data_IF_059383692632
#
_entry.id   IF_059383692632
#
_cell.length_a   1.000
_cell.length_b   1.000
_cell.length_c   1.000
_cell.angle_alpha   90.00
_cell.angle_beta   90.00
_cell.angle_gamma   90.00
#
_symmetry.space_group_name_H-M   'P 1'
#
loop_
_entity.id
_entity.type
_entity.pdbx_description
1 polymer ?
#
# COMPACT_ATOMS: atom_id res chain seq x y z
N UNK A 1 25.49 26.57 16.56
CA UNK A 1 24.76 26.87 16.21
C UNK A 1 24.18 26.37 15.19
N UNK A 2 23.42 24.95 16.05
CA UNK A 2 22.69 24.49 14.82
C UNK A 2 21.57 24.71 14.41
N UNK A 3 21.45 25.40 13.11
CA UNK A 3 19.95 25.52 12.69
C UNK A 3 19.09 24.51 12.60
N UNK A 4 18.43 23.92 13.86
CA UNK A 4 17.17 23.17 13.98
C UNK A 4 16.30 23.31 12.75
N UNK A 5 16.99 22.56 11.77
CA UNK A 5 15.88 23.09 10.34
C UNK A 5 14.90 22.39 10.65
N UNK A 6 13.73 23.42 10.39
CA UNK A 6 12.29 23.76 10.17
C UNK A 6 11.90 22.41 9.29
N UNK A 7 11.27 21.46 10.42
CA UNK A 7 10.78 20.20 9.91
C UNK A 7 9.94 20.20 8.65
N UNK A 8 10.30 19.48 8.00
CA UNK A 8 9.75 19.73 6.70
C UNK A 8 8.21 19.40 6.61
N UNK A 9 7.04 20.31 6.72
CA UNK A 9 5.32 19.65 7.00
C UNK A 9 4.85 19.48 5.43
N UNK A 10 4.58 18.47 5.36
CA UNK A 10 4.01 18.17 4.16
C UNK A 10 1.92 17.92 4.00
N UNK A 11 1.91 18.59 2.75
CA UNK A 11 0.32 18.91 3.05
C UNK A 11 -0.20 17.78 2.47
N UNK A 12 -1.57 17.48 3.16
CA UNK A 12 -1.97 16.05 2.18
C UNK A 12 -2.02 15.69 0.95
N UNK A 13 -2.07 16.64 -0.12
CA UNK A 13 -2.01 16.61 -1.38
C UNK A 13 -0.48 15.94 -1.57
N UNK A 14 0.66 16.69 -1.40
CA UNK A 14 2.02 16.05 -1.39
C UNK A 14 1.84 14.66 -0.83
N UNK A 15 1.53 14.06 0.37
CA UNK A 15 1.20 13.16 0.98
C UNK A 15 0.82 12.32 -0.42
N UNK A 16 -0.44 12.72 -0.65
CA UNK A 16 -1.15 11.82 -1.60
C UNK A 16 0.02 11.96 -3.12
N UNK A 17 0.36 12.64 -3.54
CA UNK A 17 1.06 12.75 -4.78
C UNK A 17 2.91 11.42 -4.85
N UNK A 18 3.25 11.77 -3.54
CA UNK A 18 4.28 10.85 -2.84
C UNK A 18 3.78 8.96 -3.21
N UNK A 19 2.51 9.36 -2.61
CA UNK A 19 1.98 8.02 -2.56
C UNK A 19 1.77 7.16 -3.54
N UNK A 20 0.69 8.17 -4.66
CA UNK A 20 0.94 7.84 -5.98
C UNK A 20 2.24 7.77 -6.62
N UNK A 21 3.34 8.08 -7.15
CA UNK A 21 4.13 7.82 -7.30
C UNK A 21 4.95 6.57 -6.79
N UNK A 22 5.02 6.38 -5.90
CA UNK A 22 5.11 5.29 -4.79
C UNK A 22 4.75 3.74 -5.57
N UNK A 23 3.17 3.52 -5.63
CA UNK A 23 2.20 3.01 -6.52
C UNK A 23 3.16 1.89 -7.13
N UNK A 24 3.72 3.22 -8.56
CA UNK A 24 4.10 2.40 -9.93
C UNK A 24 4.78 1.55 -9.29
N UNK A 25 4.43 0.36 -10.17
CA UNK A 25 5.48 -1.05 -10.09
C UNK A 25 6.72 -0.84 -10.68
N UNK A 26 6.93 0.42 -11.04
CA UNK A 26 8.44 0.47 -12.39
C UNK A 26 9.06 1.38 -10.88
N UNK A 27 8.70 1.46 -10.15
CA UNK A 27 9.78 1.77 -8.83
C UNK A 27 9.68 1.50 -7.46
N UNK A 28 10.52 1.90 -6.45
CA UNK A 28 10.35 1.38 -5.32
C UNK A 28 10.00 2.44 -4.37
N UNK A 29 9.08 2.31 -3.19
CA UNK A 29 8.66 3.12 -2.30
C UNK A 29 9.98 3.65 -1.63
N UNK A 30 11.00 2.70 -1.37
CA UNK A 30 12.07 3.70 -0.86
C UNK A 30 13.17 4.10 -2.26
N UNK A 31 13.26 4.28 -2.95
CA UNK A 31 13.68 5.13 -3.98
C UNK A 31 12.98 6.09 -4.01
N UNK A 32 11.84 6.36 -4.13
CA UNK A 32 10.76 7.54 -4.08
C UNK A 32 10.89 8.11 -3.05
N UNK A 33 11.02 7.48 -1.59
CA UNK A 33 11.04 8.14 -0.59
C UNK A 33 12.70 8.69 -0.17
N UNK A 34 13.68 8.56 -0.81
CA UNK A 34 15.10 9.11 -0.57
C UNK A 34 15.01 10.18 -2.41
N UNK A 35 14.17 10.20 -2.91
CA UNK A 35 13.98 11.07 -4.24
C UNK A 35 13.14 12.63 -3.38
N UNK A 36 12.27 12.25 -2.47
CA UNK A 36 11.32 13.17 -1.74
C UNK A 36 12.42 13.89 -0.17
N UNK A 37 13.46 13.20 -0.22
CA UNK A 37 14.49 13.22 1.05
C UNK A 37 13.58 12.58 2.32
N UNK A 38 12.70 11.83 2.08
CA UNK A 38 11.72 11.13 3.02
C UNK A 38 12.80 9.72 3.46
N UNK A 39 12.16 9.24 4.79
CA UNK A 39 13.03 7.91 5.39
C UNK A 39 11.71 6.85 5.19
N UNK A 40 12.06 5.92 4.53
CA UNK A 40 10.85 5.41 3.66
C UNK A 40 10.45 4.84 4.75
N UNK A 41 10.21 4.26 6.37
CA UNK A 41 9.56 3.98 7.13
C UNK A 41 8.67 5.51 7.04
N UNK A 42 8.66 6.72 7.01
CA UNK A 42 7.42 7.37 7.01
C UNK A 42 6.64 7.39 6.00
N UNK A 43 7.21 7.06 4.45
CA UNK A 43 6.33 6.52 3.48
C UNK A 43 5.20 5.40 4.25
N UNK A 44 5.64 4.10 4.91
CA UNK A 44 5.20 3.27 5.15
C UNK A 44 3.83 3.71 6.27
N UNK A 45 4.63 4.80 6.99
CA UNK A 45 3.79 4.78 8.18
C UNK A 45 2.29 5.58 7.29
N UNK A 46 2.63 6.62 6.24
CA UNK A 46 1.55 7.13 6.04
C UNK A 46 0.29 6.38 4.85
N UNK A 47 0.99 5.37 4.07
CA UNK A 47 0.35 3.91 3.82
C UNK A 47 -0.73 3.35 4.51
N UNK A 48 -0.30 3.38 5.90
CA UNK A 48 -0.99 2.69 6.59
C UNK A 48 -1.86 3.11 7.18
N UNK A 49 -1.90 4.52 7.45
CA UNK A 49 -2.78 5.33 7.77
C UNK A 49 -4.02 5.84 6.70
N UNK A 50 -3.16 5.72 5.42
CA UNK A 50 -4.17 5.51 4.27
C UNK A 50 -5.23 4.25 4.29
N UNK A 51 -4.92 3.04 4.65
CA UNK A 51 -5.38 1.99 4.55
C UNK A 51 -6.32 1.88 5.59
N UNK A 52 -5.74 2.47 7.06
CA UNK A 52 -7.07 2.56 8.62
C UNK A 52 -8.21 3.39 8.22
N UNK A 53 -7.68 4.98 7.39
CA UNK A 53 -9.03 5.50 6.97
C UNK A 53 -10.10 4.93 5.79
N UNK A 54 -9.19 4.12 4.95
CA UNK A 54 -10.70 3.68 3.82
C UNK A 54 -10.75 1.92 4.50
N UNK A 55 -10.47 1.85 5.46
CA UNK A 55 -10.57 0.81 6.43
C UNK A 55 -12.00 1.28 7.34
N UNK A 56 -11.48 2.02 7.66
CA UNK A 56 -13.12 2.51 8.92
C UNK A 56 -13.74 3.30 8.02
N UNK A 57 -13.36 4.12 6.63
CA UNK A 57 -14.72 4.35 5.96
C UNK A 57 -15.55 3.60 5.15
N UNK A 58 -14.80 1.92 4.97
CA UNK A 58 -15.86 0.34 4.66
C UNK A 58 -16.51 0.14 5.36
N UNK A 59 -16.39 0.17 7.08
CA UNK A 59 -16.83 -0.08 7.88
C UNK A 59 -18.53 0.60 8.30
N UNK A 60 -18.02 1.83 7.93
CA UNK A 60 -19.11 2.91 7.78
C UNK A 60 -19.91 2.63 6.46
N UNK A 61 -19.05 2.04 5.84
CA UNK A 61 -20.73 1.61 4.24
C UNK A 61 -21.33 0.36 4.79
N UNK A 62 -22.50 -0.23 4.83
CA UNK A 62 -23.18 -1.60 4.18
C UNK A 62 -21.46 -2.45 3.45
N UNK A 63 -21.62 -3.55 4.62
CA UNK A 63 -20.93 -4.48 3.75
C UNK A 63 -21.47 -5.09 2.56
N UNK A 64 -20.50 -5.08 1.09
CA UNK A 64 -20.97 -5.30 -0.10
C UNK A 64 -20.17 -6.94 -0.44
N UNK A 65 -21.13 -7.94 -0.14
CA UNK A 65 -20.50 -9.35 -1.29
C UNK A 65 -20.23 -8.99 -2.65
N UNK A 66 -19.06 -10.02 -2.37
CA UNK A 66 -18.32 -10.10 -3.69
C UNK A 66 -18.23 -11.74 -3.92
N UNK A 67 -19.29 -11.94 -5.04
CA UNK A 67 -19.30 -13.32 -5.39
C UNK A 67 -18.21 -14.23 -6.42
N UNK A 68 -17.40 -14.81 -5.41
CA UNK A 68 -16.12 -15.56 -5.74
C UNK A 68 -16.06 -16.76 -6.21
N UNK A 69 -15.68 -17.09 -7.12
CA UNK A 69 -16.05 -18.49 -8.08
C UNK A 69 -14.73 -19.08 -7.91
N UNK A 70 -14.73 -20.40 -6.90
CA UNK A 70 -13.88 -21.29 -7.12
C UNK A 70 -13.67 -22.45 -7.99
N UNK A 71 -12.24 -21.73 -8.64
CA UNK A 71 -11.58 -22.53 -9.53
C UNK A 71 -11.72 -23.71 -8.63
N UNK A 72 -12.27 -25.22 -9.17
CA UNK A 72 -12.32 -26.38 -8.71
C UNK A 72 -10.64 -27.15 -9.63
N UNK A 73 -9.55 -27.30 -8.98
CA UNK A 73 -8.76 -27.94 -9.22
C UNK A 73 -9.36 -29.63 -9.63
N UNK A 74 -9.19 -30.23 -10.07
CA UNK A 74 -9.01 -31.83 -10.71
C UNK A 74 -7.68 -32.17 -10.15
N UNK A 75 -7.92 -32.85 -8.52
CA UNK A 75 -6.79 -34.10 -8.50
C UNK A 75 -6.87 -35.11 -9.78
N UNK A 76 -5.85 -34.80 -10.77
CA UNK A 76 -5.50 -36.52 -11.19
C UNK A 76 -5.12 -37.20 -10.44
N UNK A 77 -5.71 -38.35 -10.38
CA UNK A 77 -5.47 -39.43 -9.50
C UNK A 77 -4.67 -40.45 -10.51
N UNK A 78 -3.13 -40.42 -11.28
CA UNK A 78 -2.41 -41.30 -11.72
C UNK A 78 -2.86 -42.39 -11.16
N UNK A 79 -3.08 -43.26 -12.56
CA UNK A 79 -3.20 -44.80 -12.12
C UNK A 79 -2.25 -45.48 -11.87
N UNK A 80 -1.73 -46.00 -10.60
CA UNK A 80 -0.74 -46.73 -10.17
C UNK A 80 -0.71 -47.91 -11.29
N UNK A 81 0.13 -47.97 -11.83
CA UNK A 81 0.59 -49.07 -12.95
C UNK A 81 0.95 -50.16 -11.95
N UNK A 82 0.90 -51.20 -12.53
CA UNK A 82 1.21 -52.82 -11.74
C UNK A 82 2.80 -53.07 -12.38
#
# INVERSE_FOLDING_TARGET
MVVAGTRRVWSPEQKRAILAEADDPATTASEVARRHGLRSGLLFRWRHALLTEQRDAAVAAPPSFIPLALCRRRCETDPVAD
#
